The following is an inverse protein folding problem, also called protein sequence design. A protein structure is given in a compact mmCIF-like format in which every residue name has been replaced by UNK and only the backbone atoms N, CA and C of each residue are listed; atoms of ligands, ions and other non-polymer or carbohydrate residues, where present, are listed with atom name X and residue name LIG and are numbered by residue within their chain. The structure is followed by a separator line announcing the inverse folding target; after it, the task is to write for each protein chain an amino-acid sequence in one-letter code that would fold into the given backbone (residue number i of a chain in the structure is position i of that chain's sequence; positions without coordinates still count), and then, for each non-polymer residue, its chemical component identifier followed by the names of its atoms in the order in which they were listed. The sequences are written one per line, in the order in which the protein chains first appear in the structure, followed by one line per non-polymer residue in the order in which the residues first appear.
data_IF_327082133565
#
_entry.id   IF_327082133565
#
_cell.length_a   1.000
_cell.length_b   1.000
_cell.length_c   1.000
_cell.angle_alpha   90.00
_cell.angle_beta   90.00
_cell.angle_gamma   90.00
#
_symmetry.space_group_name_H-M   'P 1'
#
loop_
_entity.id
_entity.type
_entity.pdbx_description
1 polymer ?
#
# COMPACT_ATOMS: atom_id res chain seq x y z
N UNK A 1 5.46 34.41 13.30
CA UNK A 1 5.60 32.81 13.94
C UNK A 1 5.45 32.37 12.38
N UNK A 2 6.41 31.88 11.55
CA UNK A 2 6.26 31.51 10.36
C UNK A 2 5.55 30.41 10.40
N UNK A 3 4.53 30.11 9.68
CA UNK A 3 3.72 29.24 8.82
C UNK A 3 3.80 29.37 7.33
N UNK A 4 4.18 28.16 7.21
CA UNK A 4 4.31 27.15 5.66
C UNK A 4 2.71 27.48 4.68
N UNK A 5 3.40 28.11 3.47
CA UNK A 5 2.08 28.16 2.35
C UNK A 5 0.99 27.09 2.32
N UNK A 6 1.83 26.09 2.31
CA UNK A 6 0.40 24.44 2.44
C UNK A 6 -0.62 24.56 3.36
N UNK A 7 0.21 25.40 4.53
CA UNK A 7 -0.96 25.62 5.95
C UNK A 7 -1.63 26.94 5.95
N UNK A 8 -1.67 27.80 5.29
CA UNK A 8 -2.41 28.58 5.06
C UNK A 8 -3.06 28.54 3.84
N UNK A 9 -2.94 28.03 2.61
CA UNK A 9 -3.69 27.65 1.49
C UNK A 9 -4.84 25.88 2.15
N UNK A 10 -4.61 25.74 3.82
CA UNK A 10 -5.68 24.74 3.43
C UNK A 10 -6.86 24.67 3.09
N UNK A 11 -7.29 24.00 2.65
CA UNK A 11 -9.15 24.12 2.24
C UNK A 11 -9.93 23.64 3.49
N UNK A 12 -10.83 24.84 3.50
CA UNK A 12 -11.66 24.89 4.51
C UNK A 12 -13.05 24.40 4.79
N UNK A 13 -13.37 24.57 3.19
CA UNK A 13 -14.92 23.41 2.81
C UNK A 13 -14.25 22.05 1.79
N UNK A 14 -15.27 21.53 1.41
CA UNK A 14 -15.11 20.38 0.79
C UNK A 14 -14.61 21.06 -0.84
N UNK A 15 -15.45 21.74 -0.87
CA UNK A 15 -15.83 22.19 -2.17
C UNK A 15 -13.70 23.02 -3.17
N UNK A 16 -13.25 23.17 -1.98
CA UNK A 16 -12.02 23.86 -2.17
C UNK A 16 -10.77 22.43 -2.06
N UNK A 17 -11.44 20.83 -1.92
CA UNK A 17 -10.28 20.21 -2.42
C UNK A 17 -10.16 19.85 -4.03
N UNK A 18 -9.01 19.61 -3.72
CA UNK A 18 -8.09 19.27 -5.21
C UNK A 18 -8.35 17.16 -5.59
N UNK A 19 -8.76 17.43 -6.76
CA UNK A 19 -8.68 16.12 -7.01
C UNK A 19 -9.40 14.68 -6.42
N UNK A 20 -10.71 14.91 -5.74
CA UNK A 20 -10.93 14.07 -4.84
C UNK A 20 -12.77 13.85 -5.52
N UNK A 21 -12.84 13.80 -6.79
CA UNK A 21 -14.47 14.12 -7.37
C UNK A 21 -15.28 13.18 -6.86
N UNK A 22 -14.26 12.12 -7.05
CA UNK A 22 -14.73 10.39 -6.89
C UNK A 22 -15.38 10.31 -5.37
N UNK A 23 -15.61 10.77 -4.59
CA UNK A 23 -15.22 10.70 -2.83
C UNK A 23 -16.13 12.13 -2.27
N UNK A 24 -15.64 13.39 -2.92
CA UNK A 24 -16.04 14.13 -2.30
C UNK A 24 -16.77 15.35 -3.29
N UNK A 25 -17.39 14.86 -4.79
CA UNK A 25 -18.23 15.13 -5.72
C UNK A 25 -19.16 15.02 -4.79
N UNK A 26 -20.38 15.90 -5.51
CA UNK A 26 -21.51 16.49 -5.47
C UNK A 26 -22.36 14.63 -5.93
N UNK A 27 -23.04 14.07 -4.78
CA UNK A 27 -23.70 12.50 -4.63
C UNK A 27 -22.88 11.50 -4.41
N UNK A 28 -21.76 12.82 -3.97
CA UNK A 28 -20.21 11.18 -3.65
C UNK A 28 -20.84 10.16 -2.75
N UNK A 29 -20.44 9.56 -2.08
CA UNK A 29 -20.69 9.02 -0.80
C UNK A 29 -20.40 9.74 0.53
N UNK A 30 -19.12 9.81 0.47
CA UNK A 30 -18.29 10.64 1.80
C UNK A 30 -18.78 11.65 1.54
N UNK A 31 -18.95 12.53 0.66
CA UNK A 31 -19.82 13.85 0.75
C UNK A 31 -21.25 14.20 1.46
N UNK A 32 -21.68 13.06 0.75
CA UNK A 32 -23.44 12.87 1.89
C UNK A 32 -23.53 12.24 3.10
N UNK A 33 -22.16 11.51 3.80
CA UNK A 33 -22.22 11.52 4.97
C UNK A 33 -21.78 12.16 5.74
N UNK A 34 -20.22 13.19 4.88
CA UNK A 34 -20.31 14.49 5.90
C UNK A 34 -21.21 15.48 5.66
N UNK A 35 -22.29 15.82 4.67
CA UNK A 35 -23.09 16.75 4.56
C UNK A 35 -24.74 16.39 5.47
N UNK A 36 -24.24 14.85 5.73
CA UNK A 36 -25.71 14.38 6.78
C UNK A 36 -25.13 14.76 8.26
N UNK A 37 -23.93 15.08 8.94
CA UNK A 37 -23.95 15.24 10.00
C UNK A 37 -23.06 13.73 10.63
N UNK A 38 -23.72 12.50 10.23
CA UNK A 38 -23.57 11.74 10.45
C UNK A 38 -22.01 10.72 10.32
N UNK A 39 -21.03 10.55 11.11
CA UNK A 39 -19.78 10.39 10.42
C UNK A 39 -19.68 9.14 10.66
N UNK A 40 -19.77 7.87 10.50
CA UNK A 40 -19.12 6.33 10.99
C UNK A 40 -17.44 6.50 10.77
N UNK A 41 -16.71 5.76 11.66
CA UNK A 41 -15.62 5.46 11.59
C UNK A 41 -15.20 4.87 10.18
N UNK A 42 -13.93 5.83 9.79
CA UNK A 42 -13.22 5.57 8.97
C UNK A 42 -11.57 5.46 8.07
N UNK A 43 -11.49 4.61 7.42
CA UNK A 43 -10.00 4.74 6.91
C UNK A 43 -9.80 5.58 5.62
N UNK A 44 -9.07 6.60 5.68
CA UNK A 44 -8.31 7.05 4.62
C UNK A 44 -7.13 6.40 3.95
N UNK A 45 -7.16 6.26 3.26
CA UNK A 45 -5.67 5.65 2.03
C UNK A 45 -5.29 6.36 0.74
N UNK A 46 -4.24 6.30 0.39
CA UNK A 46 -3.86 6.68 -0.46
C UNK A 46 -2.74 7.89 -0.42
N UNK A 47 -2.10 7.98 -1.60
CA UNK A 47 -0.47 8.91 -1.39
C UNK A 47 -0.53 10.20 -0.55
N UNK A 48 0.68 10.70 -0.04
CA UNK A 48 0.75 11.77 0.69
C UNK A 48 0.40 13.02 0.11
N UNK A 49 0.14 14.22 0.65
CA UNK A 49 -0.47 14.98 0.08
C UNK A 49 -1.75 15.06 -0.74
N UNK A 50 -2.26 14.16 -0.65
CA UNK A 50 -3.82 14.49 -1.39
C UNK A 50 -5.07 14.76 -0.44
N UNK A 51 -5.04 15.30 0.68
CA UNK A 51 -5.79 15.97 1.36
C UNK A 51 -6.73 15.20 2.67
N UNK A 52 -6.04 14.45 2.56
CA UNK A 52 -6.62 12.91 3.83
C UNK A 52 -7.24 13.96 5.61
N UNK A 53 -5.74 14.39 6.00
CA UNK A 53 -5.83 15.14 6.76
C UNK A 53 -6.80 16.61 6.55
N UNK A 54 -6.83 17.27 5.56
CA UNK A 54 -7.73 18.69 4.94
C UNK A 54 -8.86 18.04 5.45
N UNK A 55 -9.45 16.55 4.70
CA UNK A 55 -10.86 16.47 5.21
C UNK A 55 -11.62 15.84 6.09
N UNK A 56 -10.32 15.42 6.98
CA UNK A 56 -10.78 15.02 8.64
C UNK A 56 -11.13 16.51 9.17
N UNK A 57 -10.23 17.11 8.92
CA UNK A 57 -10.13 18.66 9.36
C UNK A 57 -11.58 19.14 9.10
N UNK A 58 -11.94 19.59 7.85
CA UNK A 58 -13.40 20.04 7.69
C UNK A 58 -14.67 19.09 8.03
N UNK A 59 -14.16 17.73 8.32
CA UNK A 59 -15.21 16.34 8.93
C UNK A 59 -15.42 16.95 10.61
N UNK A 60 -14.50 17.32 11.00
CA UNK A 60 -14.85 17.65 12.63
C UNK A 60 -15.45 18.95 12.47
N UNK A 61 -14.72 20.03 11.37
CA UNK A 61 -15.67 21.57 11.91
C UNK A 61 -17.29 21.65 11.55
N UNK A 62 -17.80 20.76 10.60
CA UNK A 62 -18.72 20.75 10.14
C UNK A 62 -19.65 19.96 11.47
N UNK A 63 -18.83 19.14 11.62
CA UNK A 63 -19.96 18.17 12.73
C UNK A 63 -19.69 18.46 14.42
N UNK A 64 -19.09 19.52 14.57
CA UNK A 64 -18.80 20.63 15.69
C UNK A 64 -18.48 19.34 16.56
N UNK A 65 -17.24 18.28 16.12
CA UNK A 65 -16.88 17.11 16.87
C UNK A 65 -15.33 17.69 17.49
N UNK A 66 -15.03 17.58 19.00
CA UNK A 66 -13.66 18.04 19.07
C UNK A 66 -12.57 16.87 18.59
N UNK A 67 -12.28 17.85 17.79
CA UNK A 67 -10.63 16.83 16.89
C UNK A 67 -9.65 16.62 17.84
N UNK A 68 -9.13 15.45 17.89
CA UNK A 68 -7.98 15.02 18.58
C UNK A 68 -7.06 14.41 17.32
N UNK A 69 -5.62 14.79 17.34
CA UNK A 69 -4.64 14.28 15.93
C UNK A 69 -3.34 13.92 16.89
N UNK A 70 -3.58 12.54 16.32
CA UNK A 70 -2.37 11.53 16.87
C UNK A 70 -1.54 11.51 15.79
N UNK A 71 -0.49 11.26 15.42
CA UNK A 71 0.23 10.64 14.21
C UNK A 71 1.15 8.75 15.15
N UNK A 72 0.86 8.15 14.02
CA UNK A 72 0.88 6.75 15.13
C UNK A 72 3.08 6.52 14.91
N UNK A 73 3.75 7.56 14.29
CA UNK A 73 4.76 6.82 14.09
C UNK A 73 5.41 7.31 15.62
N UNK A 74 4.99 8.25 16.21
CA UNK A 74 5.38 9.14 17.32
C UNK A 74 4.22 8.84 18.58
N UNK A 75 2.94 8.30 18.60
CA UNK A 75 2.06 8.52 19.68
C UNK A 75 2.12 7.01 20.14
N UNK A 76 1.79 7.02 21.66
CA UNK A 76 1.78 5.56 22.72
C UNK A 76 0.37 5.65 22.68
N UNK A 77 0.22 4.11 23.26
CA UNK A 77 -1.50 4.12 23.93
C UNK A 77 -1.67 4.71 25.28
N UNK A 78 -0.72 5.74 25.83
CA UNK A 78 -1.06 7.01 26.63
C UNK A 78 -1.67 7.85 26.27
N UNK A 79 -1.25 8.40 25.00
CA UNK A 79 -2.26 9.53 24.73
C UNK A 79 -3.03 9.15 24.17
N UNK A 80 -3.87 7.95 23.75
CA UNK A 80 -5.17 7.35 23.78
C UNK A 80 -5.63 7.31 25.16
N UNK A 81 -5.29 6.73 26.12
CA UNK A 81 -6.00 6.72 27.19
C UNK A 81 -6.39 8.21 27.81
N UNK A 82 -5.48 8.82 27.70
CA UNK A 82 -5.55 10.47 27.83
C UNK A 82 -6.68 11.22 26.75
N UNK A 83 -6.55 10.75 25.93
CA UNK A 83 -7.74 11.24 24.80
C UNK A 83 -8.85 10.82 25.71
N UNK A 84 -9.36 9.65 26.03
CA UNK A 84 -10.35 8.65 26.08
C UNK A 84 -10.45 9.52 27.95
N UNK A 85 -9.72 9.69 29.02
CA UNK A 85 -10.00 10.22 30.22
C UNK A 85 -10.83 11.79 29.96
N UNK A 86 -10.49 12.61 28.62
CA UNK A 86 -10.62 13.91 28.50
C UNK A 86 -12.67 13.56 28.30
N UNK A 87 -12.85 12.40 27.46
CA UNK A 87 -14.51 12.08 27.14
C UNK A 87 -15.69 12.38 27.66
N UNK A 88 -15.32 12.18 29.10
CA UNK A 88 -16.13 12.49 30.03
C UNK A 88 -16.41 13.89 30.68
N UNK A 89 -15.69 14.51 30.27
CA UNK A 89 -15.66 16.44 30.69
C UNK A 89 -16.32 17.34 29.87
N UNK A 90 -16.97 18.00 30.42
CA UNK A 90 -17.62 19.21 29.15
C UNK A 90 -16.42 19.92 28.03
N UNK A 91 -15.63 19.49 27.67
CA UNK A 91 -15.04 19.80 26.64
C UNK A 91 -15.42 18.95 25.62
N UNK A 92 -16.05 17.85 25.58
CA UNK A 92 -16.74 17.63 23.88
C UNK A 92 -17.58 17.14 23.98
N UNK A 93 -18.92 18.18 24.14
CA UNK A 93 -20.31 17.63 24.46
C UNK A 93 -21.14 17.08 23.02
N UNK A 94 -20.20 17.32 21.81
CA UNK A 94 -20.82 16.30 20.55
C UNK A 94 -19.73 15.20 20.46
N UNK A 95 -19.01 14.86 21.24
CA UNK A 95 -17.67 13.63 20.61
C UNK A 95 -16.98 14.12 20.60
N UNK A 96 -15.69 12.95 20.15
CA UNK A 96 -15.11 13.27 19.73
C UNK A 96 -14.87 12.26 18.80
N UNK A 97 -13.84 13.27 17.51
CA UNK A 97 -13.14 12.75 16.36
C UNK A 97 -11.69 12.51 16.77
N UNK A 98 -11.44 11.09 16.61
CA UNK A 98 -9.86 10.90 16.75
C UNK A 98 -9.09 10.65 15.24
N UNK A 99 -8.40 11.98 14.96
CA UNK A 99 -7.30 11.51 13.61
C UNK A 99 -5.89 10.82 13.93
N UNK A 100 -6.54 9.64 13.16
CA UNK A 100 -4.81 9.17 13.95
C UNK A 100 -4.35 8.81 12.25
N UNK A 101 -3.12 9.57 11.99
CA UNK A 101 -1.97 9.54 10.93
C UNK A 101 -1.41 8.07 10.95
N UNK A 102 -0.68 7.74 9.69
CA UNK A 102 -0.18 6.73 9.40
C UNK A 102 -0.28 5.57 10.24
N UNK A 103 -1.53 4.91 10.81
CA UNK A 103 -2.15 3.88 11.46
C UNK A 103 -1.26 2.37 11.26
N UNK A 104 -0.56 2.51 10.07
CA UNK A 104 0.49 0.97 9.81
C UNK A 104 1.57 0.63 10.98
N UNK A 105 1.79 2.85 11.80
CA UNK A 105 2.85 2.22 12.43
C UNK A 105 2.72 2.07 13.78
N UNK A 106 1.50 1.44 14.12
CA UNK A 106 1.11 1.16 15.24
C UNK A 106 0.93 -0.58 14.84
N UNK A 107 1.18 -0.97 16.07
CA UNK A 107 1.42 -2.57 16.27
C UNK A 107 -0.11 -3.17 16.58
N UNK A 108 0.17 -4.56 16.49
CA UNK A 108 -1.66 -4.70 16.79
C UNK A 108 -2.14 -4.77 17.98
N UNK A 109 -1.44 -4.97 19.11
CA UNK A 109 -2.07 -4.53 19.88
C UNK A 109 -2.58 -2.66 20.48
N UNK A 110 -1.43 -2.12 19.82
CA UNK A 110 -1.93 -0.44 19.85
C UNK A 110 -3.23 -0.49 19.05
N UNK A 111 -3.42 -0.83 17.76
CA UNK A 111 -4.51 -1.05 16.86
C UNK A 111 -5.53 -1.62 17.72
N UNK A 112 -5.56 -2.45 18.75
CA UNK A 112 -6.53 -3.01 19.58
C UNK A 112 -6.84 -2.25 20.60
N UNK A 113 -6.15 -1.43 21.02
CA UNK A 113 -7.14 -0.96 22.16
C UNK A 113 -7.55 0.46 21.64
N UNK A 114 -7.67 0.39 20.28
CA UNK A 114 -8.27 1.64 19.77
C UNK A 114 -10.10 1.06 19.91
N UNK A 115 -10.01 -0.29 19.40
CA UNK A 115 -11.50 -1.21 19.78
C UNK A 115 -12.54 -0.53 20.73
N UNK A 116 -12.12 -0.87 21.87
CA UNK A 116 -12.81 -0.68 22.75
C UNK A 116 -13.62 0.54 22.93
N UNK A 117 -12.98 1.53 22.31
CA UNK A 117 -13.63 3.26 22.15
C UNK A 117 -14.32 3.19 20.87
N UNK A 118 -13.72 2.71 19.78
CA UNK A 118 -14.81 2.50 18.81
C UNK A 118 -16.07 1.66 18.57
N UNK A 119 -15.79 0.75 19.54
CA UNK A 119 -17.24 0.21 19.80
C UNK A 119 -18.27 0.66 20.59
N UNK A 120 -17.86 1.64 21.60
CA UNK A 120 -18.54 2.13 22.40
C UNK A 120 -19.61 3.14 22.14
N UNK A 121 -18.78 3.44 20.97
CA UNK A 121 -18.85 4.76 20.51
C UNK A 121 -18.04 6.62 21.09
N UNK A 122 -18.09 6.42 22.07
CA UNK A 122 -16.88 7.29 22.54
C UNK A 122 -16.25 8.40 21.87
N UNK A 123 -15.47 7.26 20.85
CA UNK A 123 -14.58 7.90 19.85
C UNK A 123 -15.12 7.72 18.83
N UNK A 124 -15.22 8.43 17.54
CA UNK A 124 -15.18 8.41 16.11
C UNK A 124 -14.11 8.28 15.53
N UNK A 125 -13.35 7.53 14.82
CA UNK A 125 -12.15 7.14 14.40
C UNK A 125 -11.96 7.45 12.75
N UNK A 126 -11.00 8.22 12.44
CA UNK A 126 -10.81 8.74 11.10
C UNK A 126 -8.92 8.48 11.18
N UNK A 127 -9.16 6.79 10.79
CA UNK A 127 -7.44 6.59 10.74
C UNK A 127 -6.99 7.10 8.83
N UNK A 128 -5.99 7.09 8.73
CA UNK A 128 -5.20 7.26 7.39
C UNK A 128 -3.74 6.35 7.39
N UNK A 129 -3.53 6.28 6.16
CA UNK A 129 -2.20 5.35 5.86
C UNK A 129 -2.17 5.55 4.51
N UNK A 130 -0.26 5.48 3.91
CA UNK A 130 0.09 5.53 2.50
C UNK A 130 -0.07 4.42 2.02
N UNK A 131 -0.64 3.14 3.14
CA UNK A 131 -0.24 2.11 2.20
C UNK A 131 -1.52 1.44 2.38
N UNK A 132 -1.83 -0.02 1.49
CA UNK A 132 -3.39 -0.97 1.33
C UNK A 132 -3.63 -1.22 2.60
N UNK A 133 -4.57 -0.78 3.49
CA UNK A 133 -4.98 -0.71 4.34
C UNK A 133 -5.31 -2.36 4.94
N UNK A 134 -5.51 -3.14 3.84
CA UNK A 134 -6.07 -4.76 3.92
C UNK A 134 -5.13 -5.05 4.48
N UNK A 135 -3.53 -4.95 4.71
CA UNK A 135 -2.64 -6.05 4.22
C UNK A 135 -2.16 -5.19 6.03
N UNK A 136 -2.52 -3.87 6.36
CA UNK A 136 -1.52 -3.17 7.61
C UNK A 136 -2.33 -2.81 8.66
N UNK A 137 -3.93 -2.92 8.38
CA UNK A 137 -4.84 -2.17 9.36
C UNK A 137 -5.17 -3.53 10.05
N UNK A 138 -5.68 -3.54 10.94
CA UNK A 138 -5.94 -4.75 12.30
C UNK A 138 -7.73 -4.62 11.63
N UNK A 139 -8.04 -6.02 11.47
CA UNK A 139 -9.16 -6.41 10.73
C UNK A 139 -10.56 -6.02 11.17
N UNK A 140 -10.10 -5.92 12.68
CA UNK A 140 -11.49 -5.54 13.32
C UNK A 140 -11.83 -4.07 13.37
N UNK A 141 -10.64 -3.31 13.18
CA UNK A 141 -10.96 -2.05 12.84
C UNK A 141 -11.55 -1.97 11.19
N UNK A 142 -11.33 -2.45 10.50
CA UNK A 142 -11.67 -2.26 9.07
C UNK A 142 -13.16 -3.02 8.92
N UNK A 143 -13.27 -4.15 9.70
CA UNK A 143 -14.68 -4.74 9.88
C UNK A 143 -15.74 -3.44 10.26
N UNK A 144 -15.41 -2.31 11.57
CA UNK A 144 -16.09 -1.41 11.97
C UNK A 144 -16.11 0.13 11.06
N UNK A 145 -15.29 -0.03 9.79
CA UNK A 145 -14.85 1.31 9.30
C UNK A 145 -15.43 1.64 8.07
N UNK A 146 -15.62 2.59 7.54
CA UNK A 146 -15.99 2.63 5.75
C UNK A 146 -14.17 2.71 5.17
N UNK A 147 -14.09 2.11 4.17
CA UNK A 147 -12.68 2.38 3.79
C UNK A 147 -12.83 3.64 2.50
N UNK A 148 -11.88 4.64 2.60
CA UNK A 148 -11.56 5.79 1.08
C UNK A 148 -10.39 5.47 0.74
N UNK A 149 -10.71 5.28 -0.74
CA UNK A 149 -9.42 5.71 -1.29
C UNK A 149 -9.14 7.19 -1.90
N UNK A 150 -8.51 7.59 -1.72
CA UNK A 150 -7.90 9.00 -1.60
C UNK A 150 -6.93 8.97 -2.81
N UNK A 151 -6.98 9.37 -4.11
CA UNK A 151 -6.34 8.86 -5.43
C UNK A 151 -4.96 10.08 -5.59
N UNK A 152 -4.58 9.96 -6.57
CA UNK A 152 -3.17 10.81 -6.63
C UNK A 152 -4.06 12.15 -7.37
N UNK A 153 -3.56 13.30 -7.16
CA UNK A 153 -3.91 14.55 -7.65
C UNK A 153 -3.40 14.36 -9.32
N UNK A 154 -4.13 14.78 -9.60
CA UNK A 154 -3.80 15.11 -11.19
C UNK A 154 -2.82 16.28 -11.52
N UNK A 155 -2.04 16.30 -12.74
CA UNK A 155 -1.66 17.91 -13.27
C UNK A 155 -2.26 18.96 -13.39
N UNK A 156 -3.87 18.44 -14.04
CA UNK A 156 -4.32 19.92 -14.41
C UNK A 156 -4.78 20.29 -13.02
N UNK A 157 -5.48 19.72 -11.89
CA UNK A 157 -5.68 19.54 -10.61
C UNK A 157 -4.65 20.29 -9.78
N UNK A 158 -3.54 20.15 -9.64
CA UNK A 158 -2.59 20.05 -9.01
C UNK A 158 -2.19 21.89 -9.77
N UNK A 159 -2.39 22.20 -11.06
CA UNK A 159 -1.71 23.77 -11.53
C UNK A 159 -3.09 23.97 -11.14
N UNK A 160 -4.46 24.12 -10.64
CA UNK A 160 -5.54 24.98 -10.06
C UNK A 160 -4.97 25.37 -8.64
N UNK A 161 -4.33 24.39 -7.79
CA UNK A 161 -4.29 24.89 -6.60
C UNK A 161 -2.56 25.55 -6.95
N UNK A 162 -1.75 25.37 -7.41
CA UNK A 162 -0.34 26.01 -7.84
C UNK A 162 -0.87 27.60 -8.24
N UNK A 163 -2.05 27.73 -9.05
CA UNK A 163 -2.21 29.40 -9.57
C UNK A 163 -3.31 29.53 -8.51
N UNK A 164 -3.98 29.21 -7.56
CA UNK A 164 -3.90 29.49 -6.16
C UNK A 164 -3.20 30.13 -5.08
N UNK A 165 -2.03 29.52 -5.22
CA UNK A 165 -1.08 29.43 -4.63
C UNK A 165 -0.08 31.04 -4.88
N UNK A 166 -0.06 31.31 -5.70
CA UNK A 166 0.39 32.19 -6.79
C UNK A 166 0.19 33.77 -6.19
N UNK A 167 -1.29 33.48 -6.69
CA UNK A 167 -2.19 34.48 -6.28
C UNK A 167 -2.57 34.50 -5.41
N UNK A 168 -1.98 34.09 -3.88
CA UNK A 168 -2.45 34.29 -2.38
C UNK A 168 -0.65 35.20 -2.04
N UNK A 169 -0.01 34.68 -2.90
CA UNK A 169 1.38 35.28 -2.63
C UNK A 169 1.79 36.57 -3.17
N UNK A 170 0.90 36.59 -4.16
CA UNK A 170 0.80 37.87 -4.97
C UNK A 170 0.37 39.28 -3.99
N UNK A 171 -0.80 38.42 -3.43
CA UNK A 171 -1.66 39.71 -2.40
C UNK A 171 -0.81 39.97 -1.28
N UNK A 172 -0.03 38.95 -0.40
CA UNK A 172 0.89 38.91 0.59
C UNK A 172 1.85 39.57 0.41
N UNK A 173 2.77 39.35 -0.29
CA UNK A 173 3.89 40.35 -1.02
C UNK A 173 4.04 41.37 -1.32
N UNK A 174 2.54 41.86 -2.15
CA UNK A 174 2.13 42.64 -3.21
C UNK A 174 3.49 43.26 -4.26
N UNK A 175 3.94 41.80 -4.45
CA UNK A 175 4.33 41.77 -5.98
C UNK A 175 3.42 41.18 -7.12
N UNK A 176 3.80 41.80 -8.00
CA UNK A 176 2.91 41.15 -9.43
C UNK A 176 3.73 39.71 -9.52
N UNK A 177 3.43 38.53 -9.92
CA UNK A 177 3.86 37.41 -10.34
C UNK A 177 4.02 37.27 -12.22
N UNK A 178 5.38 36.88 -12.58
CA UNK A 178 5.34 36.95 -13.81
C UNK A 178 5.58 35.55 -14.28
N UNK A 179 4.81 34.44 -14.80
CA UNK A 179 5.59 33.13 -15.07
C UNK A 179 5.69 33.34 -16.37
N UNK A 180 7.07 32.32 -16.64
CA UNK A 180 7.29 32.26 -18.03
C UNK A 180 6.33 30.52 -18.29
N UNK A 181 5.97 30.80 -19.70
CA UNK A 181 5.10 29.61 -20.26
C UNK A 181 5.48 28.39 -19.94
N UNK A 182 5.22 27.44 -19.10
CA UNK A 182 5.33 26.35 -18.53
C UNK A 182 5.90 25.87 -17.19
N UNK A 183 5.88 27.00 -17.14
CA UNK A 183 6.91 27.25 -15.08
C UNK A 183 5.74 26.59 -14.65
N UNK A 184 4.87 26.96 -14.30
CA UNK A 184 3.53 26.77 -13.16
C UNK A 184 3.45 25.23 -13.44
N UNK A 185 2.90 25.00 -15.48
CA UNK A 185 2.87 23.71 -15.48
C UNK A 185 3.68 22.66 -14.86
N UNK A 186 4.98 23.09 -15.30
CA UNK A 186 6.31 21.84 -14.72
C UNK A 186 6.22 22.10 -13.12
N UNK A 187 5.95 22.85 -12.43
CA UNK A 187 5.70 22.62 -11.21
C UNK A 187 4.62 21.72 -10.38
N UNK A 188 3.56 22.02 -11.14
CA UNK A 188 2.55 21.36 -11.14
C UNK A 188 2.37 19.50 -11.25
N UNK A 189 3.26 19.28 -12.51
CA UNK A 189 3.32 18.03 -13.22
C UNK A 189 4.61 17.48 -12.01
N UNK A 190 5.42 17.57 -11.83
CA UNK A 190 6.65 17.69 -10.94
C UNK A 190 6.52 17.35 -9.36
N UNK A 191 5.37 17.84 -9.01
CA UNK A 191 5.16 17.58 -7.55
C UNK A 191 4.36 16.43 -7.45
N UNK A 192 3.97 15.32 -8.48
CA UNK A 192 3.51 13.85 -8.42
C UNK A 192 2.86 13.84 -7.27
N UNK A 193 1.69 14.79 -7.81
CA UNK A 193 0.22 14.63 -6.88
C UNK A 193 0.17 15.29 -5.47
N UNK A 194 1.34 15.39 -4.63
CA UNK A 194 1.38 15.73 -3.30
C UNK A 194 1.32 17.55 -3.54
N UNK A 195 0.66 18.47 -3.34
CA UNK A 195 0.12 19.24 -3.17
C UNK A 195 1.05 20.05 -2.61
N UNK A 196 1.49 19.91 -0.94
CA UNK A 196 2.56 20.27 -0.22
C UNK A 196 3.83 20.58 -1.17
N UNK A 197 4.69 19.97 -1.78
CA UNK A 197 5.84 19.93 -2.39
C UNK A 197 5.26 20.85 -3.79
N UNK A 198 4.05 21.16 -4.09
CA UNK A 198 3.82 22.10 -4.49
C UNK A 198 3.55 23.72 -4.05
N UNK A 199 3.08 23.41 -3.05
CA UNK A 199 2.82 24.96 -2.22
C UNK A 199 4.23 25.53 -2.18
N UNK A 200 4.92 24.42 -1.32
CA UNK A 200 6.50 24.64 -0.80
C UNK A 200 7.09 24.96 -1.92
N UNK A 201 7.24 24.54 -3.41
CA UNK A 201 8.02 25.26 -4.78
C UNK A 201 7.84 26.97 -4.88
N UNK A 202 6.45 27.21 -4.76
CA UNK A 202 5.81 28.33 -4.90
C UNK A 202 6.42 29.17 -4.18
N UNK A 203 6.36 28.85 -2.58
CA UNK A 203 6.65 29.74 -1.59
C UNK A 203 8.13 29.58 -1.99
N UNK A 204 8.96 28.78 -2.28
CA UNK A 204 10.76 29.33 -2.41
C UNK A 204 11.02 30.23 -3.72
N UNK A 205 9.91 29.77 -4.87
CA UNK A 205 10.10 31.03 -5.74
C UNK A 205 10.06 31.88 -5.19
N UNK A 206 8.71 32.25 -4.41
CA UNK A 206 9.08 33.97 -4.04
C UNK A 206 9.71 34.67 -3.01
N UNK A 207 9.91 33.85 -2.24
CA UNK A 207 11.31 33.79 -1.30
C UNK A 207 12.16 34.04 -1.72
N UNK A 208 12.50 33.35 -2.65
CA UNK A 208 14.25 33.73 -3.37
C UNK A 208 14.54 34.16 -4.39
N UNK A 209 13.06 34.84 -5.43
CA UNK A 209 13.11 35.71 -6.72
C UNK A 209 13.47 37.07 -6.63
N UNK A 210 14.76 37.49 -7.42
CA UNK A 210 14.41 38.97 -7.36
C UNK A 210 13.43 39.26 -7.88
N UNK A 211 12.49 40.66 -7.40
CA UNK A 211 11.64 41.31 -8.02
C UNK A 211 12.70 42.87 -8.90
N UNK A 212 12.02 42.85 -10.06
CA UNK A 212 12.42 44.00 -11.04
C UNK A 212 10.87 44.95 -11.17
N UNK A 213 11.04 45.90 -11.12
CA UNK A 213 10.26 47.76 -10.91
C UNK A 213 8.44 46.48 -10.37
N UNK A 214 8.23 45.77 -9.08
CA UNK A 214 7.15 45.16 -8.58
C UNK A 214 6.66 44.28 -9.22
N UNK A 215 7.67 43.29 -10.36
CA UNK A 215 7.11 42.02 -10.74
C UNK A 215 8.40 41.30 -10.47
N UNK A 216 7.66 40.24 -9.97
CA UNK A 216 8.43 38.95 -9.99
C UNK A 216 8.78 37.53 -10.86
N UNK A 217 9.74 37.95 -11.84
CA UNK A 217 9.74 36.95 -12.78
C UNK A 217 9.78 35.18 -12.33
N UNK A 218 8.81 34.30 -12.27
CA UNK A 218 8.96 32.98 -12.04
C UNK A 218 9.21 32.37 -13.16
N UNK A 219 10.44 32.13 -13.49
CA UNK A 219 11.21 31.23 -14.73
C UNK A 219 11.12 29.52 -14.86
N UNK A 220 11.13 29.58 -15.84
CA UNK A 220 10.91 27.99 -15.86
C UNK A 220 12.49 27.37 -15.51
N UNK A 221 13.65 28.03 -15.55
CA UNK A 221 14.76 27.50 -15.13
C UNK A 221 14.94 27.47 -13.58
N UNK A 222 14.40 28.02 -12.60
CA UNK A 222 14.57 28.20 -11.41
C UNK A 222 13.34 27.49 -10.54
N UNK A 223 11.75 27.18 -11.40
CA UNK A 223 10.87 25.89 -11.20
C UNK A 223 11.49 25.13 -11.38
N UNK A 224 12.45 24.60 -12.24
CA UNK A 224 13.52 23.17 -12.58
C UNK A 224 14.22 23.02 -11.21
N UNK A 225 14.89 23.93 -10.62
CA UNK A 225 15.88 23.90 -9.68
C UNK A 225 15.03 23.62 -8.80
N UNK A 226 14.09 24.68 -8.03
CA UNK A 226 13.47 24.45 -6.89
C UNK A 226 12.58 22.57 -6.71
N UNK A 227 11.98 22.10 -7.69
CA UNK A 227 11.51 20.78 -7.95
C UNK A 227 12.41 19.67 -8.23
N UNK A 228 13.77 20.20 -8.72
CA UNK A 228 14.67 18.84 -9.06
C UNK A 228 14.80 17.92 -8.12
N UNK A 229 15.12 18.34 -6.96
CA UNK A 229 14.79 16.69 -5.78
C UNK A 229 13.56 16.56 -5.29
N UNK A 230 12.76 16.82 -6.22
CA UNK A 230 11.43 16.59 -5.97
C UNK A 230 10.63 15.69 -7.48
N UNK A 231 11.50 15.82 -8.08
CA UNK A 231 11.06 14.93 -9.25
C UNK A 231 11.42 13.79 -9.17
N UNK A 232 12.66 12.89 -8.72
CA UNK A 232 13.20 11.62 -8.76
C UNK A 232 12.46 10.90 -7.62
N UNK A 233 11.96 11.70 -6.65
CA UNK A 233 10.61 11.63 -5.39
C UNK A 233 8.91 11.46 -5.89
N UNK A 234 8.62 11.95 -7.72
CA UNK A 234 7.32 12.04 -7.75
C UNK A 234 7.11 11.10 -8.44
N UNK A 235 7.81 10.43 -8.66
CA UNK A 235 7.94 8.80 -9.58
C UNK A 235 7.77 7.51 -8.56
N UNK A 236 7.56 8.06 -7.01
CA UNK A 236 7.32 7.55 -5.78
C UNK A 236 5.76 6.93 -5.64
N UNK A 237 5.03 7.79 -5.83
CA UNK A 237 3.35 7.43 -6.06
C UNK A 237 2.69 7.63 -6.96
N UNK A 238 2.88 7.61 -8.29
CA UNK A 238 2.34 7.20 -9.39
C UNK A 238 1.99 6.02 -10.10
N UNK A 239 1.57 6.27 -10.92
CA UNK A 239 1.07 4.84 -12.31
C UNK A 239 2.54 4.92 -12.95
N UNK A 240 3.72 5.61 -12.73
CA UNK A 240 4.45 5.23 -12.91
C UNK A 240 5.48 3.98 -12.12
N UNK A 241 5.20 4.21 -10.62
CA UNK A 241 5.40 3.70 -9.85
C UNK A 241 5.81 2.08 -10.07
N UNK A 242 3.95 1.50 -9.95
CA UNK A 242 3.74 0.56 -10.48
C UNK A 242 3.97 -0.03 -11.82
N UNK A 243 4.36 0.75 -12.63
CA UNK A 243 4.70 0.38 -13.96
C UNK A 243 6.18 -0.06 -14.23
N UNK A 244 7.04 0.90 -13.11
CA UNK A 244 8.43 0.81 -12.50
C UNK A 244 8.49 -1.47 -12.01
N UNK A 245 7.98 -1.37 -11.20
CA UNK A 245 7.97 -2.47 -10.68
C UNK A 245 7.06 -3.59 -11.49
N UNK A 246 6.53 -3.32 -11.99
CA UNK A 246 5.56 -4.50 -13.03
C UNK A 246 6.84 -4.70 -14.49
N UNK A 247 7.39 -3.31 -14.64
CA UNK A 247 8.50 -3.63 -15.71
C UNK A 247 9.54 -4.46 -14.99
N UNK A 248 10.11 -4.17 -14.03
CA UNK A 248 10.91 -5.44 -13.41
C UNK A 248 10.50 -6.45 -13.21
N UNK A 249 9.62 -6.97 -13.01
CA UNK A 249 8.91 -8.14 -12.88
C UNK A 249 8.55 -8.96 -14.00
N UNK A 250 8.17 -8.54 -15.14
CA UNK A 250 7.86 -8.71 -16.67
C UNK A 250 9.35 -8.78 -17.16
N UNK A 251 10.32 -8.03 -17.00
CA UNK A 251 11.84 -8.37 -17.41
C UNK A 251 12.25 -10.07 -16.67
N UNK A 252 12.11 -9.82 -15.38
CA UNK A 252 13.07 -11.17 -15.30
C UNK A 252 11.99 -12.29 -15.49
N UNK A 253 11.12 -12.36 -15.90
CA UNK A 253 9.94 -13.11 -16.14
C UNK A 253 9.75 -13.76 -17.56
N UNK A 254 10.47 -12.36 -18.73
CA UNK A 254 10.70 -12.34 -19.65
C UNK A 254 12.19 -12.77 -19.82
N UNK A 255 13.07 -13.07 -18.77
CA UNK A 255 14.48 -13.87 -19.01
C UNK A 255 15.55 -12.92 -19.61
N UNK A 256 15.35 -11.23 -19.42
CA UNK A 256 15.93 -10.39 -20.16
C UNK A 256 16.83 -9.75 -18.55
N UNK A 257 18.20 -9.94 -18.40
CA UNK A 257 18.82 -9.34 -17.28
C UNK A 257 19.09 -7.91 -17.18
N UNK A 258 19.70 -7.16 -18.60
CA UNK A 258 19.69 -5.76 -18.80
C UNK A 258 18.91 -5.05 -18.15
N UNK A 259 17.52 -5.36 -19.04
CA UNK A 259 16.12 -4.65 -18.37
C UNK A 259 15.86 -4.66 -17.31
N UNK A 260 15.78 -5.77 -16.51
CA UNK A 260 15.75 -6.17 -14.99
C UNK A 260 16.78 -5.21 -14.06
N UNK A 261 17.96 -5.07 -14.47
CA UNK A 261 19.20 -4.48 -14.09
C UNK A 261 18.77 -2.93 -13.79
N UNK A 262 18.43 -2.39 -15.25
CA UNK A 262 18.03 -1.07 -15.61
C UNK A 262 16.64 -0.73 -14.74
N UNK A 263 15.45 -1.26 -14.75
CA UNK A 263 14.21 -1.28 -14.17
C UNK A 263 14.30 -1.34 -12.38
N UNK A 264 15.80 -2.01 -11.66
CA UNK A 264 15.80 -2.44 -11.03
C UNK A 264 16.81 -0.86 -10.23
N UNK A 265 17.51 -0.24 -11.19
CA UNK A 265 18.06 0.66 -11.04
C UNK A 265 17.38 1.79 -10.64
N UNK A 266 16.28 2.23 -11.68
CA UNK A 266 15.48 3.29 -11.25
C UNK A 266 14.56 2.90 -10.01
N UNK A 267 14.30 1.68 -9.75
CA UNK A 267 13.39 1.54 -8.66
C UNK A 267 14.37 1.73 -7.23
N UNK A 268 15.72 1.95 -7.40
CA UNK A 268 16.87 2.33 -6.26
C UNK A 268 16.66 3.83 -5.75
N UNK A 269 16.95 4.67 -7.26
CA UNK A 269 17.42 5.81 -7.50
C UNK A 269 16.00 6.38 -6.76
N UNK A 270 14.67 6.24 -7.11
CA UNK A 270 13.63 6.92 -6.45
C UNK A 270 13.62 6.79 -4.94
N UNK A 271 14.27 5.70 -4.26
CA UNK A 271 14.26 5.34 -2.92
C UNK A 271 13.38 4.25 -2.66
N UNK A 272 13.00 3.50 -3.78
CA UNK A 272 11.94 2.15 -3.51
C UNK A 272 12.88 0.90 -3.16
N UNK A 273 13.62 0.87 -2.35
CA UNK A 273 14.45 -0.20 -2.25
C UNK A 273 13.30 -1.44 -1.52
N UNK A 274 12.98 -0.93 -0.54
CA UNK A 274 11.64 -1.93 0.30
C UNK A 274 10.65 -2.94 -0.97
N UNK A 275 10.51 -2.05 -1.65
CA UNK A 275 9.33 -2.33 -2.69
C UNK A 275 10.30 -3.21 -4.05
N UNK A 276 11.14 -2.94 -4.32
CA UNK A 276 11.86 -3.81 -5.03
C UNK A 276 12.39 -5.46 -4.37
N UNK A 277 12.77 -5.00 -2.90
CA UNK A 277 13.01 -6.14 -2.03
C UNK A 277 11.47 -7.14 -2.48
N UNK A 278 10.28 -6.77 -1.76
CA UNK A 278 9.57 -7.71 -1.60
C UNK A 278 9.08 -7.78 -3.25
N UNK A 279 8.96 -7.47 -4.33
CA UNK A 279 8.75 -8.01 -5.96
C UNK A 279 9.54 -8.95 -6.07
N UNK A 280 11.09 -8.95 -5.70
CA UNK A 280 12.06 -9.92 -6.57
C UNK A 280 11.45 -10.81 -5.42
N UNK A 281 10.79 -11.06 -4.17
CA UNK A 281 10.76 -12.14 -3.46
C UNK A 281 9.49 -12.99 -4.09
N UNK A 282 8.59 -11.91 -4.31
CA UNK A 282 7.10 -12.49 -5.37
C UNK A 282 7.58 -13.39 -6.51
N UNK A 283 8.83 -12.55 -7.43
CA UNK A 283 9.32 -13.30 -8.96
C UNK A 283 9.58 -14.49 -8.48
N UNK A 284 10.27 -14.48 -7.40
CA UNK A 284 11.22 -16.11 -7.25
C UNK A 284 10.50 -16.78 -6.72
N UNK A 285 8.73 -16.64 -6.58
CA UNK A 285 8.33 -17.85 -6.00
C UNK A 285 6.82 -18.07 -7.15
N UNK A 286 6.47 -16.97 -7.77
CA UNK A 286 5.91 -16.67 -9.21
C UNK A 286 6.30 -17.29 -10.35
N UNK A 287 7.12 -17.28 -10.26
CA UNK A 287 8.22 -17.28 -12.11
C UNK A 287 9.32 -17.92 -12.47
N UNK A 288 10.38 -18.45 -11.07
CA UNK A 288 11.08 -19.62 -11.13
C UNK A 288 10.48 -20.04 -10.17
N UNK A 289 10.15 -20.19 -8.81
CA UNK A 289 9.61 -21.68 -8.52
C UNK A 289 10.23 -22.67 -8.39
N UNK A 290 9.54 -23.86 -8.76
CA UNK A 290 9.98 -25.44 -9.15
C UNK A 290 10.71 -25.16 -9.97
N UNK A 291 11.17 -24.60 -10.80
CA UNK A 291 12.18 -24.92 -11.79
C UNK A 291 13.28 -24.74 -11.31
N UNK A 292 13.60 -23.98 -10.47
CA UNK A 292 15.18 -24.05 -9.47
C UNK A 292 14.84 -23.39 -7.98
N UNK A 293 14.55 -24.63 -7.23
CA UNK A 293 14.06 -24.14 -5.92
C UNK A 293 14.81 -23.46 -5.02
N UNK A 294 16.19 -23.53 -5.56
CA UNK A 294 16.61 -23.02 -4.59
C UNK A 294 17.16 -21.36 -4.59
N UNK A 295 16.60 -20.80 -5.68
CA UNK A 295 16.25 -19.37 -5.53
C UNK A 295 15.26 -18.84 -4.70
N UNK A 296 14.50 -18.99 -4.11
CA UNK A 296 13.82 -18.59 -2.89
C UNK A 296 14.91 -18.29 -1.18
N UNK A 297 15.40 -19.27 -0.81
CA UNK A 297 16.81 -19.13 -0.02
C UNK A 297 17.48 -18.03 -1.31
N UNK A 298 18.37 -17.99 -1.75
CA UNK A 298 19.48 -17.20 -2.76
C UNK A 298 18.30 -15.54 -2.28
N UNK A 299 17.74 -15.89 -3.03
CA UNK A 299 16.81 -14.10 -3.20
C UNK A 299 16.26 -13.62 -1.48
N UNK A 300 16.03 -14.61 -0.86
CA UNK A 300 15.66 -14.17 0.54
C UNK A 300 17.03 -13.71 1.35
N UNK A 301 18.38 -14.00 1.10
CA UNK A 301 19.69 -13.91 1.84
C UNK A 301 19.83 -12.50 1.05
N UNK A 302 19.80 -12.56 -0.75
CA UNK A 302 20.34 -11.08 -0.80
C UNK A 302 19.14 -10.24 -0.55
N UNK A 303 17.98 -9.87 -0.41
CA UNK A 303 17.39 -9.44 0.17
C UNK A 303 17.83 -9.25 1.69
N UNK A 304 18.05 -10.21 2.78
CA UNK A 304 18.28 -9.82 4.15
C UNK A 304 19.54 -9.21 3.94
N UNK A 305 20.62 -9.20 3.12
CA UNK A 305 21.78 -8.37 2.86
C UNK A 305 21.72 -6.84 2.52
N UNK A 306 20.45 -6.69 1.30
CA UNK A 306 20.36 -5.41 0.79
C UNK A 306 20.00 -4.56 2.09
N UNK A 307 18.30 -5.19 3.19
CA UNK A 307 18.30 -4.36 4.17
C UNK A 307 19.35 -4.13 5.35
N UNK A 308 20.56 -5.20 5.73
CA UNK A 308 21.27 -4.45 6.28
C UNK A 308 22.29 -3.65 5.97
N UNK A 309 22.77 -4.03 4.63
CA UNK A 309 23.76 -2.79 4.28
C UNK A 309 23.60 -2.18 3.48
N UNK A 310 22.24 -1.33 3.21
CA UNK A 310 21.69 -0.13 2.82
C UNK A 310 22.40 0.55 1.69
N UNK A 311 21.85 1.43 1.37
CA UNK A 311 22.31 2.11 0.12
C UNK A 311 23.96 3.06 0.61
N UNK A 312 24.40 2.90 -0.46
CA UNK A 312 24.49 2.64 -2.17
C UNK A 312 24.72 1.18 -1.95
N UNK A 313 25.35 0.26 -1.00
CA UNK A 313 26.03 -1.08 -0.95
C UNK A 313 24.89 -1.91 -1.31
N UNK A 314 23.10 -2.03 -1.23
CA UNK A 314 22.42 -2.64 -1.12
C UNK A 314 22.16 -3.29 -2.40
N UNK A 315 22.07 -2.37 -3.38
CA UNK A 315 22.35 -2.86 -4.93
C UNK A 315 23.26 -3.51 -5.89
N UNK A 316 24.00 -4.63 -4.66
CA UNK A 316 24.93 -5.68 -5.40
C UNK A 316 24.23 -6.86 -4.90
N UNK A 317 23.59 -7.12 -4.13
CA UNK A 317 22.80 -8.40 -3.71
C UNK A 317 21.86 -8.23 -4.38
N UNK A 318 20.82 -7.12 -4.65
CA UNK A 318 19.71 -6.87 -4.90
C UNK A 318 19.64 -7.23 -6.74
N UNK A 319 21.02 -6.84 -7.17
CA UNK A 319 21.31 -7.25 -8.47
C UNK A 319 22.11 -8.20 -8.61
N UNK A 320 22.12 -9.23 -8.00
CA UNK A 320 22.78 -10.67 -8.31
C UNK A 320 21.25 -11.59 -7.99
N UNK A 321 20.25 -10.99 -7.23
CA UNK A 321 19.10 -11.67 -7.09
C UNK A 321 18.18 -11.23 -8.13
N UNK A 322 18.02 -10.39 -9.02
CA UNK A 322 17.61 -10.14 -10.33
C UNK A 322 18.18 -11.25 -11.87
N UNK A 323 19.45 -10.62 -11.98
CA UNK A 323 20.20 -11.32 -13.13
C UNK A 323 19.95 -12.89 -12.17
N UNK A 324 20.22 -13.67 -11.60
CA UNK A 324 19.75 -14.85 -11.31
C UNK A 324 18.30 -15.53 -11.28
N UNK A 325 18.06 -14.62 -10.87
CA UNK A 325 16.44 -15.08 -11.63
C UNK A 325 16.33 -14.95 -13.10
N UNK A 326 16.42 -13.77 -13.99
CA UNK A 326 16.51 -13.49 -15.46
C UNK A 326 16.78 -14.84 -15.99
N UNK A 327 17.96 -14.72 -15.78
CA UNK A 327 19.02 -16.22 -16.16
C UNK A 327 18.44 -17.36 -15.74
N UNK A 328 17.49 -18.09 -14.52
CA UNK A 328 17.03 -18.86 -14.36
C UNK A 328 15.75 -19.57 -14.99
N UNK A 329 15.71 -20.85 -14.93
CA UNK A 329 14.65 -21.57 -15.73
C UNK A 329 13.58 -21.23 -15.26
N UNK A 330 11.80 -21.03 -15.50
CA UNK A 330 11.17 -20.52 -15.30
C UNK A 330 9.99 -21.69 -15.40
N UNK A 331 9.24 -21.75 -13.98
CA UNK A 331 7.76 -22.47 -13.61
C UNK A 331 6.78 -21.64 -12.82
N UNK A 332 5.82 -20.84 -13.16
CA UNK A 332 4.79 -20.35 -12.54
C UNK A 332 3.46 -21.69 -12.24
N UNK A 333 4.11 -23.21 -12.05
CA UNK A 333 3.28 -24.25 -12.59
C UNK A 333 2.72 -24.24 -10.37
N UNK A 334 3.14 -24.03 -9.63
CA UNK A 334 3.25 -23.81 -8.11
C UNK A 334 2.05 -22.66 -8.20
N UNK A 335 2.02 -21.73 -9.00
CA UNK A 335 1.32 -20.13 -8.24
C UNK A 335 0.03 -20.45 -9.07
N UNK A 336 -0.41 -21.61 -10.42
CA UNK A 336 -1.40 -21.69 -11.46
C UNK A 336 -2.27 -22.44 -10.06
N UNK A 337 -1.43 -23.50 -9.32
CA UNK A 337 -2.17 -24.23 -8.54
C UNK A 337 -2.75 -23.63 -7.70
N UNK A 338 -2.46 -23.25 -6.98
CA UNK A 338 -2.97 -22.14 -5.41
C UNK A 338 -3.80 -21.12 -5.93
N UNK A 339 -3.75 -20.27 -7.14
CA UNK A 339 -4.87 -19.72 -7.83
C UNK A 339 -6.27 -20.67 -8.03
N UNK A 340 -5.62 -21.52 -8.74
CA UNK A 340 -7.12 -22.38 -8.92
C UNK A 340 -8.14 -23.47 -7.94
N UNK A 341 -7.22 -23.56 -7.14
CA UNK A 341 -7.63 -24.20 -5.25
C UNK A 341 -8.40 -22.69 -4.62
N UNK A 342 -8.20 -21.57 -4.67
CA UNK A 342 -8.35 -20.71 -4.03
C UNK A 342 -9.82 -20.20 -4.67
N UNK A 343 -9.41 -20.18 -6.45
CA UNK A 343 -11.05 -20.18 -7.39
C UNK A 343 -12.06 -20.56 -6.73
N UNK A 344 -11.75 -22.16 -6.80
CA UNK A 344 -12.72 -23.32 -6.27
C UNK A 344 -13.23 -22.67 -4.76
N UNK A 345 -12.42 -22.57 -3.90
CA UNK A 345 -12.43 -22.12 -2.75
C UNK A 345 -13.62 -20.99 -2.51
N UNK A 346 -13.24 -19.85 -3.19
CA UNK A 346 -14.70 -18.98 -3.53
C UNK A 346 -15.77 -18.87 -4.33
N UNK A 347 -15.40 -19.22 -5.15
CA UNK A 347 -16.99 -20.09 -5.51
C UNK A 347 -17.92 -21.18 -4.40
N UNK A 348 -17.10 -21.66 -3.02
CA UNK A 348 -18.00 -22.16 -2.28
C UNK A 348 -18.05 -23.68 -2.31
N UNK A 349 -16.96 -24.14 -3.07
CA UNK A 349 -16.39 -25.74 -3.65
C UNK A 349 -15.12 -25.83 -2.55
N UNK A 350 -15.53 -26.02 -1.30
CA UNK A 350 -14.89 -26.56 -0.63
C UNK A 350 -14.52 -27.98 0.43
N UNK A 351 -15.94 -28.73 0.17
CA UNK A 351 -16.43 -29.28 0.80
C UNK A 351 -15.98 -29.82 2.54
N UNK A 352 -16.15 -30.98 2.92
CA UNK A 352 -16.10 -31.48 4.12
C UNK A 352 -14.61 -31.94 3.87
N UNK A 353 -14.03 -32.38 5.32
CA UNK A 353 -12.92 -32.78 4.90
C UNK A 353 -13.28 -34.52 5.24
N UNK A 354 -12.24 -35.43 4.48
CA UNK A 354 -12.53 -36.96 4.20
C UNK A 354 -12.78 -37.53 5.71
N UNK A 355 -13.20 -38.47 6.24
CA UNK A 355 -12.87 -38.91 7.28
C UNK A 355 -11.51 -39.05 8.19
N UNK A 356 -11.10 -39.81 7.18
CA UNK A 356 -9.67 -40.10 7.86
C UNK A 356 -8.56 -39.48 7.97
N UNK A 357 -8.84 -37.81 7.75
CA UNK A 357 -8.09 -36.93 7.44
C UNK A 357 -8.40 -36.26 8.65
N UNK A 358 -9.40 -35.74 9.37
CA UNK A 358 -9.68 -35.25 11.09
C UNK A 358 -8.70 -36.14 11.46
N UNK A 359 -8.61 -34.56 12.50
CA UNK A 359 -7.99 -34.98 13.65
C UNK A 359 -9.01 -35.97 14.86
N UNK A 360 -7.94 -36.66 15.44
CA UNK A 360 -8.52 -37.87 16.71
C UNK A 360 -9.14 -37.05 18.11
N UNK A 361 -7.97 -35.86 18.03
CA UNK A 361 -7.90 -34.72 19.29
C UNK A 361 -9.25 -34.02 19.10
N UNK A 362 -9.98 -33.87 18.38
CA UNK A 362 -11.38 -33.43 18.21
C UNK A 362 -12.74 -33.86 18.83
N UNK A 363 -12.51 -35.03 19.11
CA UNK A 363 -13.76 -35.86 19.56
C UNK A 363 -13.89 -35.94 20.72
N UNK A 364 -15.18 -35.89 21.01
CA UNK A 364 -15.78 -35.53 22.54
C UNK A 364 -15.75 -37.12 23.25
N UNK A 365 -15.36 -37.08 24.59
CA UNK A 365 -15.12 -38.41 25.40
C UNK A 365 -16.37 -39.58 24.90
N UNK A 366 -17.34 -39.78 24.01
CA UNK A 366 -18.19 -41.19 24.19
C UNK A 366 -18.14 -41.54 22.79
N UNK A 367 -17.07 -40.78 21.52
CA UNK A 367 -17.01 -41.81 20.58
C UNK A 367 -15.64 -42.11 20.01
N UNK A 368 -15.03 -43.30 20.11
CA UNK A 368 -13.56 -43.90 19.53
C UNK A 368 -14.17 -43.90 17.99
N UNK A 369 -13.29 -43.22 16.94
CA UNK A 369 -13.39 -42.87 15.90
C UNK A 369 -12.23 -43.55 15.26
N UNK A 370 -12.84 -44.74 14.61
CA UNK A 370 -12.06 -45.58 13.50
C UNK A 370 -11.39 -44.28 12.38
N UNK A 371 -10.55 -44.05 12.29
CA UNK A 371 -9.98 -42.99 11.86
C UNK A 371 -9.56 -43.56 9.70
N UNK A 372 -9.23 -44.79 9.62
CA UNK A 372 -9.11 -45.61 8.71
C UNK A 372 -7.95 -44.86 7.65
N UNK A 373 -6.99 -43.96 8.41
CA UNK A 373 -5.94 -43.03 7.68
C UNK A 373 -4.80 -44.81 7.01
N UNK A 374 -4.62 -44.50 6.02
CA UNK A 374 -3.09 -45.13 5.68
C UNK A 374 -2.17 -44.31 5.85
N UNK A 375 -1.14 -45.06 6.88
CA UNK A 375 0.04 -44.06 6.78
C UNK A 375 0.71 -44.21 5.99
N UNK A 376 1.48 -43.70 4.99
CA UNK A 376 2.49 -43.90 4.04
C UNK A 376 3.88 -44.25 3.84
N UNK A 377 4.36 -43.98 4.91
CA UNK A 377 5.35 -44.59 5.52
C UNK A 377 6.14 -46.05 5.92
N UNK A 378 4.35 -46.82 6.17
CA UNK A 378 3.95 -48.06 6.36
C UNK A 378 4.23 -49.00 4.62
N UNK A 379 4.15 -48.00 3.97
CA UNK A 379 4.20 -48.43 2.63
C UNK A 379 5.34 -48.99 1.75
N UNK A 380 5.27 -49.76 0.14
CA UNK A 380 6.29 -49.91 -0.36
C UNK A 380 6.55 -47.97 -0.63
N UNK A 381 7.77 -47.65 -1.23
CA UNK A 381 7.95 -46.40 -2.14
C UNK A 381 7.41 -44.99 -1.02
N UNK A 382 6.91 -45.16 0.06
CA UNK A 382 6.55 -43.94 1.10
C UNK A 382 4.79 -43.88 0.35
N UNK A 383 4.01 -44.79 -0.23
CA UNK A 383 2.85 -44.19 -1.36
C UNK A 383 1.81 -45.46 -0.92
N UNK A 384 0.36 -44.89 -0.67
CA UNK A 384 -0.66 -45.84 -1.13
C UNK A 384 -1.40 -45.03 -1.47
N UNK A 385 -2.51 -45.81 -2.32
CA UNK A 385 -3.80 -44.98 -2.87
C UNK A 385 -4.61 -44.83 -1.77
N UNK A 386 -4.97 -43.15 -1.44
CA UNK A 386 -6.38 -43.44 -0.30
C UNK A 386 -6.68 -41.26 -0.99
N UNK A 387 -7.83 -41.24 -0.76
CA UNK A 387 -8.17 -39.92 -1.34
C UNK A 387 -7.94 -38.69 -0.38
N UNK A 388 -7.52 -37.58 -0.66
CA UNK A 388 -6.98 -36.44 0.16
C UNK A 388 -8.19 -35.20 0.03
N UNK A 389 -8.41 -35.10 -1.26
CA UNK A 389 -9.75 -33.95 -1.28
C UNK A 389 -11.08 -34.42 -1.03
N UNK A 390 -11.83 -33.37 -0.75
CA UNK A 390 -12.90 -33.67 -0.30
C UNK A 390 -13.68 -34.44 -1.51
N UNK A 391 -15.05 -35.22 -1.08
CA UNK A 391 -15.76 -35.75 -1.87
C UNK A 391 -16.44 -35.06 -3.17
N UNK A 392 -16.94 -33.92 -2.88
CA UNK A 392 -17.12 -32.34 -4.40
C UNK A 392 -15.98 -32.41 -4.96
N UNK A 393 -14.57 -32.71 -4.55
CA UNK A 393 -13.54 -32.04 -5.28
C UNK A 393 -12.30 -33.57 -5.71
N UNK A 394 -13.09 -34.41 -5.69
CA UNK A 394 -12.33 -35.69 -6.04
C UNK A 394 -12.71 -35.86 -7.44
N UNK A 395 -10.92 -36.05 -7.56
CA UNK A 395 -10.65 -36.17 -8.99
C UNK A 395 -9.88 -34.58 -9.31
N UNK A 396 -10.51 -33.70 -8.73
CA UNK A 396 -10.03 -32.26 -8.92
C UNK A 396 -8.23 -32.39 -9.30
N UNK A 397 -7.64 -31.70 -10.38
CA UNK A 397 -6.15 -31.53 -10.40
C UNK A 397 -5.62 -30.20 -10.38
N UNK A 398 -5.11 -29.65 -9.27
CA UNK A 398 -4.41 -28.16 -9.04
C UNK A 398 -3.35 -27.72 -9.96
N UNK A 399 -2.29 -29.10 -9.71
CA UNK A 399 -1.12 -28.97 -10.15
C UNK A 399 -0.67 -29.97 -11.10
N UNK A 400 -0.49 -29.03 -12.19
CA UNK A 400 0.47 -29.64 -13.33
C UNK A 400 1.94 -29.36 -13.07
N UNK A 401 2.52 -30.67 -13.82
CA UNK A 401 4.19 -30.49 -13.76
C UNK A 401 4.59 -29.65 -14.96
N UNK A 402 5.42 -28.43 -14.84
CA UNK A 402 5.85 -27.59 -15.96
C UNK A 402 6.51 -28.13 -16.62
N UNK A 403 7.08 -27.38 -17.65
CA UNK A 403 7.92 -28.10 -18.63
C UNK A 403 9.26 -28.24 -18.53
N UNK A 404 10.15 -27.80 -17.08
CA UNK A 404 11.44 -27.64 -17.15
C UNK A 404 11.83 -29.19 -16.08
N UNK A 405 13.13 -29.28 -16.41
CA UNK A 405 13.71 -30.68 -16.40
C UNK A 405 13.36 -31.24 -14.48
N UNK A 406 13.13 -29.93 -13.46
CA UNK A 406 13.37 -30.30 -12.00
C UNK A 406 11.61 -31.50 -12.30
N UNK A 407 10.92 -30.63 -12.57
CA UNK A 407 8.86 -30.97 -12.21
C UNK A 407 9.15 -32.24 -13.37
N UNK A 408 9.83 -32.16 -14.59
CA UNK A 408 9.27 -33.39 -15.35
C UNK A 408 10.24 -34.92 -14.75
N UNK A 409 11.13 -34.55 -14.20
CA UNK A 409 11.67 -35.68 -13.53
C UNK A 409 11.26 -36.17 -12.49
N UNK A 410 10.20 -34.90 -11.17
CA UNK A 410 9.33 -35.63 -10.43
C UNK A 410 8.35 -36.13 -10.63
N UNK A 411 7.52 -35.68 -11.99
CA UNK A 411 6.83 -36.21 -12.60
C UNK A 411 7.13 -37.56 -13.11
N UNK A 412 8.19 -38.38 -13.44
CA UNK A 412 8.44 -39.59 -13.42
C UNK A 412 8.70 -40.19 -13.01
N UNK A 413 9.33 -39.83 -11.16
CA UNK A 413 8.97 -40.63 -10.60
C UNK A 413 8.10 -40.83 -9.99
N UNK A 414 7.28 -40.10 -10.14
CA UNK A 414 5.65 -40.48 -9.12
C UNK A 414 4.65 -41.42 -9.94
N UNK A 415 4.99 -40.88 -11.42
CA UNK A 415 4.10 -41.66 -12.65
C UNK A 415 4.77 -42.91 -12.43
N UNK A 416 5.82 -43.71 -12.37
CA UNK A 416 6.25 -45.02 -12.26
C UNK A 416 5.81 -45.74 -10.66
N UNK A 417 5.46 -44.65 -9.54
CA UNK A 417 5.45 -45.44 -8.53
C UNK A 417 3.70 -45.80 -8.27
N UNK A 418 2.88 -44.64 -9.10
CA UNK A 418 1.63 -44.63 -9.17
C UNK A 418 1.04 -45.79 -10.23
N UNK A 419 1.84 -46.49 -11.22
CA UNK A 419 1.42 -47.40 -12.17
C UNK A 419 1.18 -48.46 -11.22
N UNK A 420 2.19 -48.80 -10.79
CA UNK A 420 2.01 -50.48 -9.81
C UNK A 420 0.69 -49.93 -8.71
#
# INVERSE_FOLDING_TARGET
MYQPLADLLRPQTLDEVYGQEHILGKGAVLRRLIDSGNIPNMVFYGPSGTGKTTVANIIAKQTNRTLYKLNATTASTADIKEIVAQLDTFMAPNGVLLYLDEIQSFNKKQQQSLLEHIENGKITLIASTTENPYFYVFNAILSRSTVFEFKQISASAALQAVRRAVSFMEQRTALTAVPEDGALEYIASSCGGDLRKAMNAVEVLFSAGIPQDGKLPLTLADAKEVTQKSALRADRDGDNYYDLLSALHKSIRGSDPDAACHYLARLLEVGQMPSACRRLMCVAAEDVGLAYPQILPIVNACVDMALKLGMPEARLPLADAAVLMATSPKSNSAYLAIDAALDDVRKGKSGDFPRHLQNVHADTYTMEREQGYLYPHNYPNHWVKQQYLPDELAGTRYYEYGPNKLEQAAKQYWDNIKKE
#
